data_IF_541974804169
#
_entry.id   IF_541974804169
#
_cell.length_a   1.000
_cell.length_b   1.000
_cell.length_c   1.000
_cell.angle_alpha   90.00
_cell.angle_beta   90.00
_cell.angle_gamma   90.00
#
_symmetry.space_group_name_H-M   'P 1'
#
loop_
_entity.id
_entity.type
_entity.pdbx_description
1 polymer ?
#
# COMPACT_ATOMS: atom_id res chain seq x y z
N UNK A 1 -32.00 -20.38 -34.93
CA UNK A 1 -30.89 -20.36 -34.40
C UNK A 1 -30.34 -19.09 -34.04
N UNK A 2 -30.45 -18.71 -32.71
CA UNK A 2 -29.93 -17.79 -31.99
C UNK A 2 -27.93 -17.72 -32.38
N UNK A 3 -27.51 -16.79 -32.91
CA UNK A 3 -26.40 -16.37 -33.22
C UNK A 3 -25.83 -15.86 -31.51
N UNK A 4 -25.12 -16.65 -30.93
CA UNK A 4 -24.38 -16.53 -30.17
C UNK A 4 -23.63 -15.39 -30.16
N UNK A 5 -24.14 -13.90 -29.23
CA UNK A 5 -23.84 -13.02 -29.09
C UNK A 5 -22.26 -13.53 -28.37
N UNK A 6 -21.20 -13.49 -29.00
CA UNK A 6 -19.90 -13.11 -28.87
C UNK A 6 -19.75 -12.49 -27.82
N UNK A 7 -18.97 -12.36 -26.89
CA UNK A 7 -19.14 -11.84 -25.43
C UNK A 7 -17.23 -11.63 -25.05
N UNK A 8 -16.81 -10.07 -25.00
CA UNK A 8 -15.68 -9.74 -24.37
C UNK A 8 -15.87 -9.64 -22.67
N UNK A 9 -14.94 -9.78 -22.15
CA UNK A 9 -14.41 -9.45 -20.45
C UNK A 9 -13.82 -7.81 -20.10
N UNK A 10 -14.09 -7.55 -19.30
CA UNK A 10 -13.47 -6.08 -19.30
C UNK A 10 -12.40 -6.35 -18.97
N UNK A 11 -11.74 -7.25 -18.72
CA UNK A 11 -10.29 -7.96 -18.42
C UNK A 11 -9.45 -7.85 -19.62
N UNK A 12 -10.05 -8.72 -20.87
CA UNK A 12 -9.58 -8.26 -22.04
C UNK A 12 -9.13 -6.82 -22.49
N UNK A 13 -10.20 -6.29 -22.66
CA UNK A 13 -10.80 -4.97 -23.12
C UNK A 13 -9.97 -4.02 -22.75
N UNK A 14 -9.52 -3.84 -21.21
CA UNK A 14 -8.75 -2.76 -20.52
C UNK A 14 -7.26 -3.53 -20.72
N UNK A 15 -7.35 -4.96 -20.96
CA UNK A 15 -5.79 -5.10 -21.01
C UNK A 15 -5.04 -6.03 -19.46
N UNK A 16 -6.16 -6.39 -18.49
CA UNK A 16 -5.80 -6.82 -17.48
C UNK A 16 -4.96 -8.27 -17.41
N UNK A 17 -5.08 -9.20 -18.64
CA UNK A 17 -3.95 -10.49 -18.37
C UNK A 17 -3.27 -10.51 -18.04
N UNK A 18 -2.20 -10.25 -17.93
CA UNK A 18 -1.08 -10.28 -17.17
C UNK A 18 -0.63 -9.58 -15.95
N UNK A 19 -1.41 -9.14 -15.60
CA UNK A 19 -1.97 -8.01 -13.83
C UNK A 19 -1.34 -9.30 -12.83
N UNK A 20 -1.90 -10.46 -12.62
CA UNK A 20 -1.42 -11.33 -11.54
C UNK A 20 0.31 -11.28 -11.48
N UNK A 21 0.65 -11.72 -13.07
CA UNK A 21 2.08 -11.45 -12.82
C UNK A 21 3.04 -10.11 -12.49
N UNK A 22 2.70 -9.02 -12.88
CA UNK A 22 3.05 -7.88 -12.50
C UNK A 22 2.92 -7.73 -10.88
N UNK A 23 1.68 -8.30 -10.58
CA UNK A 23 1.69 -8.17 -8.95
C UNK A 23 2.63 -9.37 -8.32
N UNK A 24 2.97 -10.62 -9.05
CA UNK A 24 3.97 -11.62 -8.14
C UNK A 24 5.50 -10.93 -8.67
N UNK A 25 5.85 -10.17 -9.07
CA UNK A 25 7.08 -9.76 -9.21
C UNK A 25 7.05 -8.43 -8.53
N UNK A 26 6.34 -7.95 -7.70
CA UNK A 26 6.24 -7.17 -6.73
C UNK A 26 6.12 -7.87 -5.89
N UNK A 27 5.23 -8.29 -5.34
CA UNK A 27 5.26 -9.43 -3.95
C UNK A 27 6.94 -10.11 -3.96
N UNK A 28 7.39 -10.44 -4.72
CA UNK A 28 8.39 -11.38 -5.01
C UNK A 28 10.00 -10.25 -4.33
N UNK A 29 9.64 -9.19 -5.12
CA UNK A 29 10.60 -7.99 -4.40
C UNK A 29 10.42 -7.86 -3.17
N UNK A 30 9.46 -7.69 -2.69
CA UNK A 30 8.87 -7.05 -1.02
C UNK A 30 9.28 -8.08 -0.43
N UNK A 31 8.87 -9.74 -0.48
CA UNK A 31 9.11 -10.90 0.84
C UNK A 31 11.07 -10.53 0.26
N UNK A 32 11.63 -10.41 -1.02
CA UNK A 32 13.04 -10.25 -0.52
C UNK A 32 13.89 -9.78 0.04
N UNK A 33 13.38 -8.17 0.01
CA UNK A 33 13.65 -7.06 0.85
C UNK A 33 13.08 -7.51 2.37
N UNK A 34 12.09 -7.28 2.74
CA UNK A 34 11.96 -8.20 4.11
C UNK A 34 12.86 -8.96 4.42
N UNK A 35 12.38 -9.95 3.69
CA UNK A 35 13.63 -11.19 4.41
C UNK A 35 14.96 -10.71 4.31
N UNK A 36 15.48 -9.77 3.70
CA UNK A 36 16.84 -8.81 3.75
C UNK A 36 16.88 -8.38 5.10
N UNK A 37 15.99 -7.30 5.31
CA UNK A 37 15.64 -6.67 6.79
C UNK A 37 16.08 -7.63 7.85
N UNK A 38 15.13 -8.72 7.82
CA UNK A 38 15.07 -9.53 8.81
C UNK A 38 16.34 -10.23 9.28
N UNK A 39 16.98 -10.70 8.50
CA UNK A 39 18.14 -10.86 8.44
C UNK A 39 19.50 -10.34 8.61
N UNK A 40 19.23 -8.94 7.82
CA UNK A 40 20.31 -7.95 8.54
C UNK A 40 20.46 -7.70 10.71
N UNK A 41 18.82 -7.48 10.94
CA UNK A 41 18.48 -7.26 12.26
C UNK A 41 19.16 -8.40 13.09
N UNK A 42 18.70 -9.56 12.83
CA UNK A 42 19.48 -10.51 13.22
C UNK A 42 20.79 -10.72 13.32
N UNK A 43 21.33 -10.20 12.26
CA UNK A 43 23.44 -10.09 12.76
C UNK A 43 23.54 -9.89 13.46
N UNK A 44 23.13 -8.15 13.29
CA UNK A 44 23.12 -7.23 14.52
C UNK A 44 22.82 -7.59 15.47
N UNK A 45 22.05 -8.21 16.33
CA UNK A 45 21.49 -9.15 17.38
C UNK A 45 22.49 -9.82 18.01
N UNK A 46 23.03 -10.86 16.96
CA UNK A 46 23.96 -12.02 17.14
C UNK A 46 25.68 -11.23 17.27
N UNK A 47 26.41 -10.47 16.57
CA UNK A 47 27.14 -9.61 16.76
C UNK A 47 26.60 -8.74 18.37
N UNK A 48 26.01 -8.15 18.68
CA UNK A 48 25.80 -7.53 20.04
C UNK A 48 25.73 -8.57 21.22
N UNK A 49 25.05 -9.85 21.02
CA UNK A 49 25.19 -11.07 21.95
C UNK A 49 26.50 -11.91 22.14
N UNK A 50 27.11 -11.65 20.80
CA UNK A 50 28.78 -12.03 20.75
C UNK A 50 29.61 -11.17 21.68
N UNK A 51 29.30 -9.55 21.36
CA UNK A 51 30.08 -8.45 22.38
C UNK A 51 29.70 -9.08 23.92
N UNK A 52 28.56 -8.59 24.34
CA UNK A 52 27.65 -8.86 25.43
C UNK A 52 28.86 -10.32 26.23
N UNK A 53 28.80 -11.51 25.53
CA UNK A 53 30.19 -12.17 25.98
C UNK A 53 31.08 -12.27 26.29
N UNK A 54 31.75 -11.68 25.17
CA UNK A 54 33.54 -11.03 25.24
C UNK A 54 33.53 -10.19 26.50
N UNK A 55 32.94 -9.24 26.75
CA UNK A 55 32.52 -8.30 27.49
C UNK A 55 32.38 -8.67 29.43
N UNK A 56 31.67 -9.90 29.13
CA UNK A 56 31.77 -10.46 30.05
C UNK A 56 33.31 -12.15 31.00
N UNK A 57 33.96 -12.34 29.83
CA UNK A 57 35.20 -12.96 29.96
C UNK A 57 36.34 -12.33 29.77
N UNK A 58 36.25 -11.25 29.23
CA UNK A 58 37.57 -10.97 28.86
C UNK A 58 37.56 -8.70 29.62
N UNK A 59 37.44 -8.73 30.84
CA UNK A 59 37.11 -7.20 31.77
C UNK A 59 38.70 -6.59 31.05
N UNK A 60 39.67 -7.24 31.31
CA UNK A 60 40.60 -6.61 31.34
C UNK A 60 41.35 -6.57 30.26
N UNK A 61 41.06 -6.76 28.89
CA UNK A 61 41.39 -5.82 27.52
C UNK A 61 40.96 -4.80 27.18
N UNK A 62 39.88 -4.11 27.36
CA UNK A 62 39.46 -2.49 26.82
C UNK A 62 39.04 -1.86 27.67
N UNK A 63 38.98 -0.49 27.84
CA UNK A 63 38.65 0.48 28.56
C UNK A 63 37.11 0.62 28.47
N UNK A 64 36.47 0.95 29.46
CA UNK A 64 34.88 1.20 29.63
C UNK A 64 34.55 2.11 28.14
N UNK A 65 34.99 3.83 28.52
CA UNK A 65 35.19 4.29 27.18
C UNK A 65 34.65 3.15 25.84
N UNK A 66 35.29 2.55 25.36
CA UNK A 66 35.91 1.82 23.90
C UNK A 66 34.57 1.07 23.74
N UNK A 67 34.04 0.33 25.60
CA UNK A 67 32.93 -0.51 25.48
C UNK A 67 31.86 -0.05 25.70
N UNK A 68 31.53 1.33 25.34
CA UNK A 68 30.54 2.41 25.74
C UNK A 68 30.04 2.62 24.22
N UNK A 69 31.50 2.59 23.54
CA UNK A 69 31.59 3.12 22.07
C UNK A 69 30.71 2.45 20.88
N UNK A 70 31.25 0.77 21.26
CA UNK A 70 30.89 -0.47 20.81
C UNK A 70 29.16 -0.18 20.78
N UNK A 71 29.05 -0.18 22.35
CA UNK A 71 27.31 -0.44 22.49
C UNK A 71 26.49 0.55 21.76
N UNK A 72 27.01 2.06 21.44
CA UNK A 72 25.84 3.29 21.23
C UNK A 72 26.24 2.45 19.80
N UNK A 73 27.23 2.15 19.25
CA UNK A 73 27.18 1.68 17.90
C UNK A 73 26.29 0.93 17.18
N UNK A 74 25.65 -0.31 18.25
CA UNK A 74 24.75 -0.97 17.84
C UNK A 74 23.69 -0.41 17.95
N UNK A 75 23.36 0.29 18.87
CA UNK A 75 22.12 1.18 18.86
C UNK A 75 21.85 1.93 17.93
N UNK A 76 22.79 3.11 17.56
CA UNK A 76 22.93 3.09 16.23
C UNK A 76 22.66 2.77 14.93
N UNK A 77 23.03 1.32 14.97
CA UNK A 77 22.29 0.58 13.63
C UNK A 77 21.47 -0.21 13.70
N UNK A 78 21.00 -0.36 15.23
CA UNK A 78 19.51 -0.99 15.00
C UNK A 78 18.50 0.23 14.95
N UNK A 79 18.82 1.26 15.14
CA UNK A 79 17.92 2.72 15.23
C UNK A 79 18.11 3.03 13.41
N UNK A 80 19.07 3.11 12.46
CA UNK A 80 19.36 3.03 11.29
C UNK A 80 18.31 1.61 10.50
N UNK A 81 18.57 0.81 10.76
CA UNK A 81 18.08 -0.11 10.22
C UNK A 81 16.09 -0.22 10.30
N UNK A 82 15.77 -0.05 11.45
CA UNK A 82 14.08 0.25 11.97
C UNK A 82 13.81 1.40 11.34
N UNK A 83 14.12 2.84 11.73
CA UNK A 83 13.67 3.89 11.75
C UNK A 83 14.04 4.47 10.42
N UNK A 84 15.31 4.26 9.47
CA UNK A 84 15.56 4.60 8.55
C UNK A 84 14.96 4.03 7.47
N UNK A 85 15.72 2.56 7.57
CA UNK A 85 15.98 1.47 6.04
C UNK A 85 14.76 1.05 5.97
N UNK A 86 14.16 0.41 7.12
CA UNK A 86 12.30 -0.66 6.74
C UNK A 86 11.52 0.64 6.57
N UNK A 87 11.82 1.62 7.60
CA UNK A 87 10.69 2.45 7.32
C UNK A 87 10.21 3.15 6.34
N UNK A 88 11.58 3.49 5.53
CA UNK A 88 11.43 4.09 4.05
C UNK A 88 11.29 3.53 3.03
N UNK A 89 11.38 2.25 3.55
CA UNK A 89 11.59 1.08 2.09
C UNK A 89 9.95 1.09 2.44
N UNK A 90 9.25 0.66 3.05
CA UNK A 90 7.50 0.50 3.63
C UNK A 90 7.03 0.89 2.95
N UNK A 91 7.19 2.52 3.50
CA UNK A 91 6.98 3.87 3.15
C UNK A 91 6.00 4.01 1.48
N UNK A 92 7.98 3.43 0.68
CA UNK A 92 8.12 3.52 -0.98
C UNK A 92 6.96 2.42 -1.12
N UNK A 93 7.08 1.40 -0.72
CA UNK A 93 5.91 0.03 -1.36
C UNK A 93 4.39 0.13 -1.27
N UNK A 94 4.09 1.04 -0.13
CA UNK A 94 2.80 1.49 -0.16
C UNK A 94 2.58 2.84 -1.24
N UNK A 95 3.15 3.33 -1.72
CA UNK A 95 3.37 4.38 -2.18
C UNK A 95 3.29 3.47 -3.98
N UNK A 96 4.01 2.91 -4.42
CA UNK A 96 4.39 1.91 -5.03
C UNK A 96 2.33 1.43 -5.45
N UNK A 97 2.70 0.23 -4.42
CA UNK A 97 0.87 -0.46 -5.06
C UNK A 97 0.25 0.44 -5.46
N UNK A 98 0.06 1.76 -4.40
CA UNK A 98 -1.35 2.77 -4.75
C UNK A 98 -0.89 3.05 -6.34
N UNK A 99 0.03 3.28 -6.76
CA UNK A 99 0.60 3.71 -8.10
C UNK A 99 0.59 2.97 -9.20
N UNK A 100 0.74 1.76 -8.60
CA UNK A 100 0.48 0.42 -10.04
C UNK A 100 -0.95 0.23 -9.72
N UNK A 101 -1.54 0.25 -8.75
CA UNK A 101 -3.26 0.08 -9.04
C UNK A 101 -3.74 1.64 -9.98
N UNK A 102 -2.72 2.33 -9.69
CA UNK A 102 -3.83 3.70 -10.30
C UNK A 102 -3.84 3.97 -11.73
N UNK A 103 -2.42 3.74 -12.12
CA UNK A 103 -1.78 3.36 -13.70
C UNK A 103 -2.54 2.36 -14.16
N UNK A 104 -2.94 1.27 -13.59
CA UNK A 104 -3.67 -0.14 -14.26
C UNK A 104 -5.06 0.46 -14.39
N UNK A 105 -5.76 0.76 -13.66
CA UNK A 105 -6.92 1.58 -13.94
C UNK A 105 -6.84 2.45 -15.19
N UNK A 106 -6.31 3.40 -14.67
CA UNK A 106 -6.37 4.12 -15.92
C UNK A 106 -5.77 4.01 -16.87
N UNK A 107 -4.90 3.66 -17.62
CA UNK A 107 -4.74 2.65 -19.10
C UNK A 107 -5.83 1.86 -18.99
N UNK A 108 -6.47 1.03 -18.40
CA UNK A 108 -7.45 -0.17 -18.63
C UNK A 108 -8.65 0.84 -19.12
N UNK A 109 -9.30 1.89 -18.57
CA UNK A 109 -10.24 2.82 -18.96
C UNK A 109 -10.12 3.81 -20.14
N UNK A 110 -8.88 4.11 -20.57
CA UNK A 110 -8.61 4.38 -21.85
C UNK A 110 -8.80 3.52 -22.59
N UNK A 111 -7.50 1.91 -23.02
CA UNK A 111 -8.17 1.24 -23.08
C UNK A 111 -9.33 0.74 -23.76
N UNK A 112 -10.47 0.98 -22.69
CA UNK A 112 -12.22 0.43 -22.76
C UNK A 112 -12.35 1.92 -23.80
N UNK A 113 -11.73 3.53 -23.06
CA UNK A 113 -12.94 4.04 -24.39
C UNK A 113 -12.46 4.29 -25.72
N UNK A 114 -11.09 3.25 -25.69
CA UNK A 114 -10.56 3.24 -27.35
C UNK A 114 -11.49 2.17 -28.07
N UNK A 115 -11.70 1.30 -27.45
CA UNK A 115 -11.99 0.07 -27.98
C UNK A 115 -13.58 -0.01 -28.29
N UNK A 116 -14.47 0.88 -27.33
CA UNK A 116 -15.72 1.41 -27.26
C UNK A 116 -16.27 2.29 -28.08
N UNK A 117 -15.11 3.36 -28.68
CA UNK A 117 -15.08 5.09 -29.13
C UNK A 117 -16.30 5.73 -28.27
N UNK A 118 -15.79 5.81 -26.99
CA UNK A 118 -16.45 6.88 -26.44
C UNK A 118 -16.14 7.80 -26.63
N UNK A 119 -16.96 8.70 -26.42
CA UNK A 119 -17.00 10.27 -26.95
C UNK A 119 -15.97 11.20 -25.44
N UNK A 120 -15.84 10.82 -24.35
CA UNK A 120 -14.95 11.12 -23.42
C UNK A 120 -13.93 10.04 -23.29
N UNK A 121 -13.01 10.45 -21.92
CA UNK A 121 -11.81 9.51 -21.79
C UNK A 121 -11.85 10.16 -20.30
N UNK A 122 -11.23 9.23 -19.20
CA UNK A 122 -11.36 9.70 -18.03
C UNK A 122 -10.75 10.75 -17.71
N UNK A 123 -9.78 11.68 -18.52
CA UNK A 123 -9.17 12.54 -18.01
C UNK A 123 -10.30 13.95 -18.27
N UNK A 124 -11.28 13.59 -19.06
CA UNK A 124 -12.58 14.82 -19.19
C UNK A 124 -12.99 14.72 -18.50
N UNK A 125 -13.39 14.09 -17.37
CA UNK A 125 -14.51 13.73 -15.94
C UNK A 125 -13.64 15.01 -14.95
N UNK A 126 -14.99 15.65 -14.39
CA UNK A 126 -13.94 16.21 -13.22
C UNK A 126 -14.07 15.28 -12.21
N UNK A 127 -13.02 15.30 -11.09
CA UNK A 127 -13.15 14.76 -10.70
C UNK A 127 -12.06 15.10 -8.88
N UNK A 128 -11.95 14.88 -8.16
CA UNK A 128 -11.28 15.46 -6.72
C UNK A 128 -9.78 14.87 -6.58
N UNK A 129 -9.65 13.34 -7.80
CA UNK A 129 -8.52 12.71 -7.62
C UNK A 129 -8.64 11.90 -8.87
N UNK A 130 -7.31 11.53 -9.39
CA UNK A 130 -7.47 10.51 -10.76
C UNK A 130 -8.44 8.82 -10.99
N UNK A 131 -8.24 8.49 -9.45
CA UNK A 131 -9.35 7.34 -9.21
C UNK A 131 -10.94 7.76 -8.99
N UNK A 132 -10.88 8.66 -8.53
CA UNK A 132 -12.54 9.42 -8.87
C UNK A 132 -13.16 9.74 -9.67
N UNK A 133 -12.41 9.97 -10.96
CA UNK A 133 -12.63 10.22 -12.48
C UNK A 133 -12.72 8.32 -12.78
N UNK A 134 -11.88 7.81 -12.66
CA UNK A 134 -12.09 6.29 -12.91
C UNK A 134 -13.25 5.63 -12.29
N UNK A 135 -13.47 5.60 -11.03
CA UNK A 135 -14.56 5.24 -10.78
C UNK A 135 -15.86 5.87 -11.60
N UNK A 136 -15.65 7.30 -11.76
CA UNK A 136 -17.05 7.99 -12.41
C UNK A 136 -17.00 7.41 -14.09
N UNK A 137 -15.67 7.36 -14.82
CA UNK A 137 -15.88 6.45 -16.24
C UNK A 137 -16.16 4.76 -15.70
N UNK A 138 -16.14 4.16 -15.07
CA UNK A 138 -16.27 2.78 -14.91
C UNK A 138 -17.88 2.76 -14.03
N UNK A 139 -18.50 3.55 -14.00
CA UNK A 139 -19.54 3.31 -13.53
C UNK A 139 -20.66 3.89 -14.68
N UNK A 140 -19.98 5.01 -15.69
CA UNK A 140 -20.99 5.67 -16.27
C UNK A 140 -20.43 4.99 -18.06
N UNK A 141 -19.43 4.66 -17.93
CA UNK A 141 -19.09 4.35 -19.63
C UNK A 141 -19.29 2.59 -19.77
N UNK A 142 -18.58 2.11 -18.77
CA UNK A 142 -18.33 0.54 -18.42
C UNK A 142 -19.65 -0.26 -17.57
N UNK A 143 -20.36 0.40 -17.54
CA UNK A 143 -21.31 0.08 -16.42
C UNK A 143 -21.28 -0.67 -14.83
N UNK A 144 -19.70 -0.50 -14.30
CA UNK A 144 -19.57 -1.31 -13.76
C UNK A 144 -20.85 -0.95 -12.44
N UNK A 145 -21.11 -2.40 -11.95
CA UNK A 145 -21.68 -2.28 -10.60
C UNK A 145 -20.72 -2.25 -9.11
N UNK A 146 -20.95 -1.05 -8.35
CA UNK A 146 -19.55 -0.89 -7.63
C UNK A 146 -20.57 -1.54 -6.27
N UNK A 147 -21.49 -1.87 -6.17
CA UNK A 147 -22.09 -3.01 -4.90
C UNK A 147 -21.41 -4.19 -4.44
N UNK A 148 -21.09 -4.78 -6.30
CA UNK A 148 -19.90 -5.86 -6.00
C UNK A 148 -19.10 -5.46 -5.86
N UNK A 149 -18.58 -4.85 -6.18
CA UNK A 149 -17.18 -4.45 -5.78
C UNK A 149 -16.77 -3.87 -4.13
N UNK A 150 -17.88 -3.84 -3.36
CA UNK A 150 -17.51 -4.01 -1.98
C UNK A 150 -17.03 -5.48 -1.52
N UNK A 151 -16.48 -5.77 -0.54
CA UNK A 151 -15.61 -4.70 0.47
C UNK A 151 -14.71 -4.13 -0.12
N UNK A 152 -13.69 -4.70 -1.27
CA UNK A 152 -12.51 -3.67 -1.64
C UNK A 152 -12.01 -2.66 -2.37
N UNK A 153 -13.20 -2.42 -3.31
CA UNK A 153 -13.54 -0.35 -3.05
C UNK A 153 -13.35 0.17 -1.72
N UNK A 154 -14.05 0.25 -0.91
CA UNK A 154 -13.58 0.52 0.28
C UNK A 154 -12.56 0.03 1.35
N UNK A 155 -11.92 -1.01 1.23
CA UNK A 155 -10.65 -0.93 1.37
C UNK A 155 -9.46 -0.04 0.76
N UNK A 156 -9.83 -0.20 -0.52
CA UNK A 156 -8.83 0.53 -1.61
C UNK A 156 -8.79 2.11 -1.06
N UNK A 157 -10.08 3.02 -1.17
CA UNK A 157 -10.21 3.97 -0.53
C UNK A 157 -10.00 4.57 1.21
N UNK A 158 -10.27 3.65 2.22
CA UNK A 158 -9.43 3.35 3.30
C UNK A 158 -7.50 3.66 3.16
N UNK A 159 -6.99 2.75 2.30
CA UNK A 159 -5.48 2.74 2.14
C UNK A 159 -5.16 3.73 1.06
N UNK A 160 -6.08 4.43 0.41
CA UNK A 160 -5.50 5.71 -0.47
C UNK A 160 -5.73 7.22 0.95
N UNK A 161 -6.23 7.02 1.77
CA UNK A 161 -5.98 8.33 2.74
C UNK A 161 -4.97 8.14 3.37
N UNK A 162 -4.38 6.53 4.28
CA UNK A 162 -3.00 6.36 4.46
C UNK A 162 -2.06 6.63 3.32
N UNK A 163 -1.92 6.35 2.32
CA UNK A 163 -1.12 6.58 1.35
C UNK A 163 -0.93 7.67 1.12
N UNK A 164 -1.79 8.92 1.46
CA UNK A 164 -1.88 10.49 0.82
C UNK A 164 -1.56 11.06 2.37
N UNK A 165 -1.41 10.07 3.48
CA UNK A 165 -0.92 10.51 5.33
C UNK A 165 0.49 10.22 4.94
N UNK A 166 1.34 9.21 4.32
CA UNK A 166 2.39 8.99 4.04
C UNK A 166 3.37 9.75 2.65
N UNK A 167 2.82 9.91 1.97
CA UNK A 167 3.20 10.86 1.07
C UNK A 167 3.30 12.76 1.24
N UNK A 168 2.21 13.19 2.33
CA UNK A 168 1.81 14.71 2.14
C UNK A 168 1.85 14.91 3.71
N UNK A 169 1.77 14.04 4.70
CA UNK A 169 2.43 14.31 5.64
C UNK A 169 3.16 13.55 6.54
N UNK A 170 3.89 13.23 6.08
CA UNK A 170 5.46 12.55 6.40
C UNK A 170 4.68 11.46 7.70
N UNK A 171 3.35 11.03 7.31
CA UNK A 171 2.78 9.44 7.86
C UNK A 171 2.35 10.28 9.09
N UNK A 172 2.02 11.61 9.50
CA UNK A 172 1.46 12.23 10.77
C UNK A 172 0.20 12.28 10.18
N UNK A 173 -0.60 12.29 11.92
CA UNK A 173 -1.68 12.37 11.77
C UNK A 173 -2.74 13.24 12.80
N UNK A 174 -3.25 13.96 12.78
CA UNK A 174 -3.33 14.82 14.26
C UNK A 174 -4.84 14.12 14.71
N UNK A 175 -5.33 13.43 16.01
CA UNK A 175 -6.51 13.58 16.67
C UNK A 175 -6.90 14.81 17.37
N UNK A 176 -7.86 15.60 16.22
CA UNK A 176 -8.71 16.63 16.38
C UNK A 176 -10.18 17.04 17.59
N UNK A 177 -10.12 15.13 17.85
CA UNK A 177 -11.16 15.13 18.87
C UNK A 177 -11.76 16.26 19.73
N UNK A 178 -12.78 16.82 19.74
CA UNK A 178 -13.14 17.88 20.53
C UNK A 178 -14.12 17.25 21.49
N UNK A 179 -14.77 17.39 22.59
CA UNK A 179 -15.82 17.24 23.31
C UNK A 179 -16.76 16.60 22.86
N UNK A 180 -17.43 18.03 21.51
CA UNK A 180 -18.53 17.65 20.71
C UNK A 180 -18.40 17.24 19.27
N UNK A 181 -17.19 17.02 18.87
CA UNK A 181 -16.73 16.52 17.51
C UNK A 181 -15.66 15.70 17.07
N UNK A 182 -16.12 14.56 16.90
CA UNK A 182 -14.76 13.49 16.75
C UNK A 182 -14.31 13.91 15.23
N UNK A 183 -13.00 13.37 14.82
CA UNK A 183 -12.10 13.68 13.84
C UNK A 183 -12.28 12.31 13.18
N UNK A 184 -13.31 12.98 12.37
CA UNK A 184 -13.94 11.35 11.45
C UNK A 184 -12.88 10.91 10.47
N UNK A 185 -11.83 11.60 10.44
CA UNK A 185 -10.69 11.43 9.63
C UNK A 185 -9.90 10.15 10.73
N UNK A 186 -9.83 10.78 11.76
CA UNK A 186 -8.85 9.97 12.74
C UNK A 186 -9.29 8.62 12.90
N UNK A 187 -10.59 8.69 13.15
CA UNK A 187 -11.37 7.84 13.39
C UNK A 187 -11.37 6.52 12.31
N UNK A 188 -11.32 7.04 11.14
CA UNK A 188 -11.70 6.30 9.91
C UNK A 188 -10.28 5.36 10.03
N UNK A 189 -9.03 6.13 10.32
CA UNK A 189 -7.83 5.90 10.13
C UNK A 189 -7.24 4.58 10.99
N UNK A 190 -7.50 5.15 12.51
CA UNK A 190 -7.74 4.42 13.61
C UNK A 190 -8.20 3.23 13.71
N UNK A 191 -9.65 2.97 12.74
CA UNK A 191 -10.08 1.85 12.75
C UNK A 191 -9.82 0.84 11.63
N UNK A 192 -9.00 1.09 10.48
CA UNK A 192 -8.34 0.87 9.53
C UNK A 192 -7.12 0.25 9.68
N UNK A 193 -6.68 1.07 10.47
CA UNK A 193 -4.85 0.19 11.64
C UNK A 193 -5.30 -0.96 12.36
N UNK A 194 -6.44 -1.38 12.70
CA UNK A 194 -6.20 -2.73 13.36
C UNK A 194 -5.72 -3.85 12.83
N UNK A 195 -4.80 -4.27 12.71
CA UNK A 195 -4.31 -5.54 12.84
C UNK A 195 -3.52 -5.29 11.66
N UNK A 196 -3.25 -3.93 10.76
CA UNK A 196 -2.83 -3.83 9.71
C UNK A 196 -1.65 -2.62 9.90
N UNK A 197 -1.54 -1.61 10.80
CA UNK A 197 -0.45 -0.39 11.60
C UNK A 197 -0.62 -0.16 12.52
N UNK A 198 0.84 0.07 12.96
CA UNK A 198 0.57 1.22 14.56
C UNK A 198 0.28 2.77 14.10
N UNK A 199 -0.76 3.03 15.21
CA UNK A 199 0.05 4.75 15.32
C UNK A 199 0.16 5.01 16.75
N UNK A 200 1.44 4.91 16.68
CA UNK A 200 2.44 5.63 17.59
C UNK A 200 2.29 7.31 18.02
N UNK A 201 1.92 7.37 19.02
CA UNK A 201 1.47 8.59 19.52
C UNK A 201 2.81 9.17 19.92
N UNK A 202 2.79 10.44 19.75
CA UNK A 202 4.27 11.14 20.13
C UNK A 202 3.95 11.41 21.27
N UNK A 203 5.72 11.17 22.00
CA UNK A 203 6.03 11.40 23.56
C UNK A 203 5.18 12.95 23.77
N UNK A 204 5.94 13.84 23.12
CA UNK A 204 5.80 15.60 23.12
C UNK A 204 4.26 15.68 23.00
N UNK A 205 3.17 14.95 22.33
CA UNK A 205 1.74 15.37 21.92
C UNK A 205 0.91 14.26 22.01
N UNK A 206 0.16 14.53 22.94
CA UNK A 206 -1.35 13.62 23.16
C UNK A 206 -2.08 13.42 21.94
N UNK A 207 -1.94 14.83 20.98
CA UNK A 207 -3.17 14.65 20.33
C UNK A 207 -2.10 14.23 18.60
N UNK A 208 -1.09 13.76 18.53
CA UNK A 208 -0.06 13.48 17.21
C UNK A 208 -0.01 12.42 17.29
N UNK A 209 -0.28 11.36 16.08
CA UNK A 209 0.30 10.11 15.91
C UNK A 209 1.09 10.01 14.26
N UNK A 210 2.04 9.20 14.62
CA UNK A 210 2.77 8.85 13.43
C UNK A 210 1.59 7.23 12.94
N UNK A 211 1.77 6.96 11.10
CA UNK A 211 1.37 6.01 11.37
C UNK A 211 3.13 5.42 10.85
N UNK A 212 3.08 4.23 11.53
CA UNK A 212 4.20 3.22 11.54
C UNK A 212 3.56 1.62 10.96
N UNK A 213 4.31 1.21 9.55
CA UNK A 213 3.52 0.25 8.72
C UNK A 213 4.67 -0.50 9.27
N UNK A 214 4.40 -1.22 10.15
CA UNK A 214 5.26 -2.36 11.25
C UNK A 214 4.87 -3.72 10.97
N UNK A 215 3.91 -4.27 10.13
CA UNK A 215 3.32 -5.41 9.94
C UNK A 215 3.15 -5.88 8.46
N UNK A 216 4.29 -6.93 8.09
CA UNK A 216 4.69 -7.01 6.52
C UNK A 216 3.06 -7.84 6.03
N UNK A 217 2.43 -8.52 6.71
CA UNK A 217 0.99 -9.15 6.29
C UNK A 217 0.00 -7.76 5.64
N UNK A 218 0.19 -6.51 6.25
CA UNK A 218 -0.42 -5.56 5.54
C UNK A 218 -0.15 -5.29 4.21
N UNK A 219 0.83 -5.61 3.88
CA UNK A 219 1.29 -5.72 2.04
C UNK A 219 0.91 -6.53 1.66
N UNK A 220 0.64 -7.98 1.73
CA UNK A 220 -0.44 -8.86 1.38
C UNK A 220 -1.50 -8.46 1.10
N UNK A 221 -2.34 -8.11 2.49
CA UNK A 221 -3.72 -7.56 2.40
C UNK A 221 -3.99 -6.79 1.25
N UNK A 222 -2.99 -5.50 0.85
CA UNK A 222 -3.04 -4.33 -0.05
C UNK A 222 -3.12 -5.22 -1.35
N UNK A 223 -2.29 -6.27 -1.36
CA UNK A 223 -2.23 -6.74 -2.99
C UNK A 223 -3.38 -7.96 -3.41
N UNK A 224 -3.89 -8.94 -2.77
CA UNK A 224 -4.98 -9.27 -2.87
C UNK A 224 -5.95 -8.64 -2.78
N UNK A 225 -6.27 -7.39 -2.21
CA UNK A 225 -7.62 -6.81 -2.31
C UNK A 225 -7.09 -5.79 -3.60
N UNK A 226 -6.31 -5.32 -4.06
CA UNK A 226 -6.36 -4.84 -5.49
C UNK A 226 -6.55 -5.84 -6.88
N UNK A 227 -5.85 -7.27 -6.39
CA UNK A 227 -6.38 -8.34 -7.82
C UNK A 227 -7.57 -8.50 -7.52
N UNK A 228 -8.17 -9.12 -6.18
CA UNK A 228 -9.46 -9.44 -6.07
C UNK A 228 -10.70 -8.11 -6.81
N UNK A 229 -9.80 -6.67 -6.81
CA UNK A 229 -11.20 -5.86 -7.24
C UNK A 229 -10.89 -6.08 -8.49
N UNK A 230 -9.78 -5.92 -8.87
CA UNK A 230 -9.14 -6.13 -10.40
C UNK A 230 -9.90 -7.13 -11.15
N UNK A 231 -9.80 -8.00 -10.66
CA UNK A 231 -10.78 -9.61 -11.09
C UNK A 231 -12.25 -9.08 -11.39
N UNK A 232 -12.74 -8.65 -9.92
CA UNK A 232 -14.15 -8.20 -10.31
C UNK A 232 -14.53 -7.55 -11.25
N UNK A 233 -13.92 -6.32 -11.42
CA UNK A 233 -13.98 -5.19 -12.47
C UNK A 233 -13.89 -6.13 -13.71
N UNK A 234 -12.80 -7.06 -13.55
CA UNK A 234 -12.08 -7.49 -15.20
C UNK A 234 -13.18 -8.40 -15.35
N UNK A 235 -13.95 -9.63 -15.02
CA UNK A 235 -15.25 -10.40 -14.86
C UNK A 235 -16.50 -10.13 -15.73
N UNK A 236 -16.73 -8.65 -15.57
CA UNK A 236 -17.90 -8.26 -16.20
C UNK A 236 -17.80 -8.47 -17.76
N UNK A 237 -18.52 -9.05 -18.67
CA UNK A 237 -18.90 -9.51 -19.83
C UNK A 237 -19.00 -7.94 -20.37
N UNK A 238 -19.50 -7.93 -21.68
CA UNK A 238 -19.12 -6.74 -22.49
C UNK A 238 -19.94 -7.11 -23.79
N UNK A 239 -20.73 -6.83 -24.21
CA UNK A 239 -21.52 -7.21 -25.56
C UNK A 239 -20.12 -6.71 -26.62
N UNK A 240 -20.05 -7.31 -27.76
CA UNK A 240 -18.92 -7.13 -28.92
C UNK A 240 -19.25 -5.90 -29.45
N UNK A 241 -18.39 -5.32 -29.98
CA UNK A 241 -18.86 -3.94 -30.86
C UNK A 241 -19.60 -4.75 -31.83
N UNK A 242 -20.36 -4.72 -32.50
CA UNK A 242 -20.73 -4.86 -34.35
C UNK A 242 -20.00 -3.46 -34.55
N UNK A 243 -18.82 -4.15 -35.29
CA UNK A 243 -18.20 -2.88 -36.17
C UNK A 243 -19.19 -2.87 -37.18
N UNK A 244 -19.49 -1.22 -37.22
CA UNK A 244 -20.24 -0.44 -38.43
C UNK A 244 -19.34 -0.72 -39.60
#
# INVERSE_FOLDING_TARGET
>A
MSRLRRKETLASIMGFGFIHFEFHLIEDYMNHMETHFERELKNIEVEYDNFQKSKEVDKSEYSEEYLDHIQDSFIDNVFMFNDVYIKNYRNAQIIQLYSFFEDVLKRGCDRFASYKQTDYRVDDLKGNNDIDKVKKFLKQSAKVDFSILNPEWSFIDNFRQVRNLVVHHKGIIKNNDTVNNSDKKFNNIKSFSKGKFTLKQYVSSQNRFEIVLDNPKFFKEIVNNIESLLDKIGSKEMPLNEVK
#
